data_IF_454829803200
#
_entry.id   IF_454829803200
#
_cell.length_a   1.000
_cell.length_b   1.000
_cell.length_c   1.000
_cell.angle_alpha   90.00
_cell.angle_beta   90.00
_cell.angle_gamma   90.00
#
_symmetry.space_group_name_H-M   'P 1'
#
loop_
_entity.id
_entity.type
_entity.pdbx_description
1 polymer ?
#
# COMPACT_ATOMS: atom_id res chain seq x y z
N UNK A 1 26.50 -2.12 10.43
CA UNK A 1 25.71 -3.17 10.15
C UNK A 1 25.74 -3.60 8.94
N UNK A 2 25.80 -4.85 8.74
CA UNK A 2 25.63 -5.56 7.82
C UNK A 2 24.38 -5.90 7.18
N UNK A 3 24.14 -5.86 5.63
CA UNK A 3 22.65 -6.35 5.27
C UNK A 3 21.91 -7.24 5.98
N UNK A 4 22.55 -8.64 5.72
CA UNK A 4 22.27 -9.74 7.01
C UNK A 4 21.99 -9.68 8.57
N UNK A 5 22.65 -8.69 9.35
CA UNK A 5 22.39 -8.00 10.46
C UNK A 5 20.56 -7.34 10.43
N UNK A 6 20.72 -6.41 9.23
CA UNK A 6 19.74 -6.06 9.46
C UNK A 6 18.20 -6.36 9.12
N UNK A 7 18.76 -7.47 8.45
CA UNK A 7 17.12 -8.43 7.43
C UNK A 7 17.11 -9.35 9.27
N UNK A 8 17.94 -9.84 10.19
CA UNK A 8 17.94 -10.73 11.02
C UNK A 8 17.06 -9.53 12.29
N UNK A 9 17.24 -8.59 12.46
CA UNK A 9 16.79 -7.66 13.13
C UNK A 9 15.44 -6.93 12.96
N UNK A 10 14.69 -7.06 11.72
CA UNK A 10 13.67 -6.98 11.05
C UNK A 10 13.01 -8.18 11.09
N UNK A 11 13.30 -9.29 10.90
CA UNK A 11 12.24 -10.65 11.40
C UNK A 11 12.12 -10.58 12.87
N UNK A 12 13.51 -10.13 13.85
CA UNK A 12 12.76 -10.67 14.71
C UNK A 12 11.65 -9.49 15.63
N UNK A 13 12.05 -8.16 14.69
CA UNK A 13 10.62 -7.35 15.25
C UNK A 13 9.19 -7.79 14.53
N UNK A 14 9.26 -7.95 13.48
CA UNK A 14 8.15 -8.66 13.07
C UNK A 14 7.34 -9.57 13.38
N UNK A 15 8.10 -10.55 14.34
CA UNK A 15 8.23 -11.92 15.21
C UNK A 15 7.56 -11.13 16.78
N UNK A 16 7.81 -9.89 17.12
CA UNK A 16 7.43 -9.41 18.22
C UNK A 16 6.18 -8.50 18.18
N UNK A 17 5.41 -7.90 17.05
CA UNK A 17 4.75 -7.75 17.02
C UNK A 17 3.40 -8.57 17.34
N UNK A 18 2.42 -7.61 18.30
CA UNK A 18 0.79 -8.35 18.17
C UNK A 18 -0.01 -8.45 16.67
N UNK A 19 -0.69 -8.96 17.17
CA UNK A 19 -1.76 -9.02 16.05
C UNK A 19 -2.44 -7.40 15.31
N UNK A 20 -2.70 -6.54 16.85
CA UNK A 20 -2.88 -5.55 16.32
C UNK A 20 -1.78 -4.04 15.42
N UNK A 21 -0.88 -4.70 15.88
CA UNK A 21 0.58 -3.37 14.75
C UNK A 21 0.52 -3.98 13.95
N UNK A 22 0.36 -5.28 13.54
CA UNK A 22 0.20 -6.02 12.07
C UNK A 22 -0.48 -5.51 11.54
N UNK A 23 -2.05 -5.70 12.15
CA UNK A 23 -3.32 -4.71 11.38
C UNK A 23 -2.84 -3.45 10.71
N UNK A 24 -2.38 -2.16 12.08
CA UNK A 24 -2.40 -0.65 12.06
C UNK A 24 -1.29 -0.88 10.86
N UNK A 25 0.15 -1.81 10.20
CA UNK A 25 0.51 -1.78 9.36
C UNK A 25 0.07 -1.93 8.36
N UNK A 26 -0.88 -2.77 8.09
CA UNK A 26 -1.13 -3.26 7.18
C UNK A 26 -2.69 -2.44 5.98
N UNK A 27 -2.96 -1.74 7.44
CA UNK A 27 -3.74 -0.67 6.81
C UNK A 27 -2.89 1.05 6.05
N UNK A 28 -2.26 1.01 7.12
CA UNK A 28 -1.16 1.86 6.76
C UNK A 28 -0.58 2.07 4.98
N UNK A 29 0.21 0.43 5.13
CA UNK A 29 0.32 0.21 3.52
C UNK A 29 -0.43 0.28 2.49
N UNK A 30 -1.60 -0.24 2.95
CA UNK A 30 -2.86 -0.45 1.92
C UNK A 30 -3.38 0.77 1.78
N UNK A 31 -3.42 2.09 2.75
CA UNK A 31 -3.38 3.24 2.51
C UNK A 31 -2.72 3.73 1.36
N UNK A 32 -1.09 3.78 1.65
CA UNK A 32 0.35 4.39 1.42
C UNK A 32 -0.15 3.94 -0.49
N UNK A 33 -0.41 2.23 -0.73
CA UNK A 33 -0.50 1.46 -1.94
C UNK A 33 -1.76 3.02 -2.74
N UNK A 34 -3.00 3.00 -1.94
CA UNK A 34 -4.05 3.99 -2.88
C UNK A 34 -3.46 5.43 -3.05
N UNK A 35 -2.72 6.08 -2.33
CA UNK A 35 -2.02 6.95 -2.86
C UNK A 35 -1.03 7.24 -4.27
N UNK A 36 0.16 6.00 -3.78
CA UNK A 36 0.90 6.04 -5.19
C UNK A 36 -0.20 5.69 -6.45
N UNK A 37 -1.05 4.60 -6.45
CA UNK A 37 -1.84 4.34 -7.52
C UNK A 37 -2.82 5.86 -7.92
N UNK A 38 -3.26 6.68 -7.58
CA UNK A 38 -4.05 7.64 -7.57
C UNK A 38 -3.01 8.75 -8.04
N UNK A 39 -1.85 8.82 -8.06
CA UNK A 39 -0.57 9.71 -8.44
C UNK A 39 -0.08 9.13 -9.74
N UNK A 40 -0.37 7.77 -9.91
CA UNK A 40 0.09 6.86 -11.66
C UNK A 40 -1.33 6.85 -12.24
N UNK A 41 -2.60 7.32 -11.57
CA UNK A 41 -4.23 7.53 -12.56
C UNK A 41 -3.94 8.78 -12.94
N UNK A 42 -3.45 9.85 -12.03
CA UNK A 42 -3.58 11.46 -12.13
C UNK A 42 -2.51 11.52 -13.35
N UNK A 43 -1.46 10.93 -13.88
CA UNK A 43 -0.67 10.99 -14.74
C UNK A 43 -0.85 10.83 -15.80
N UNK A 44 -1.78 9.91 -15.73
CA UNK A 44 -2.28 8.30 -16.64
C UNK A 44 -3.69 9.27 -17.32
N UNK A 45 -4.50 10.35 -17.02
CA UNK A 45 -5.63 11.09 -16.89
C UNK A 45 -5.38 12.59 -16.63
N UNK A 46 -4.76 13.25 -17.29
CA UNK A 46 -4.27 14.37 -16.92
C UNK A 46 -5.85 15.28 -16.48
N UNK A 47 -6.77 14.78 -16.94
CA UNK A 47 -7.82 16.19 -17.23
C UNK A 47 -9.02 15.37 -16.03
N UNK A 48 -8.52 14.41 -15.35
CA UNK A 48 -9.46 13.40 -14.52
C UNK A 48 -9.86 14.30 -13.46
N UNK A 49 -10.62 14.49 -13.05
CA UNK A 49 -11.21 15.26 -11.84
C UNK A 49 -11.18 14.28 -10.67
N UNK A 50 -11.19 14.68 -9.38
CA UNK A 50 -10.94 14.09 -8.05
C UNK A 50 -11.96 12.64 -7.87
N UNK A 51 -13.13 12.52 -8.55
CA UNK A 51 -14.28 11.73 -8.16
C UNK A 51 -13.79 10.81 -9.66
N UNK A 52 -13.38 11.10 -10.90
CA UNK A 52 -12.86 10.37 -11.78
C UNK A 52 -11.79 9.14 -11.24
N UNK A 53 -11.07 10.04 -10.67
CA UNK A 53 -9.51 9.39 -10.03
C UNK A 53 -10.17 8.25 -9.40
N UNK A 54 -10.97 8.32 -8.16
CA UNK A 54 -11.35 7.90 -6.96
C UNK A 54 -12.11 6.41 -7.83
N UNK A 55 -13.19 7.05 -9.01
CA UNK A 55 -13.76 5.87 -10.15
C UNK A 55 -12.70 4.76 -10.30
N UNK A 56 -11.28 4.97 -10.71
CA UNK A 56 -10.79 4.62 -11.41
C UNK A 56 -10.19 3.99 -10.37
N UNK A 57 -9.27 4.53 -9.65
CA UNK A 57 -8.78 3.51 -8.21
C UNK A 57 -9.79 2.46 -7.61
N UNK A 58 -11.10 2.50 -7.21
CA UNK A 58 -11.78 0.99 -7.22
C UNK A 58 -11.99 0.22 -7.82
N UNK A 59 -12.04 0.73 -9.37
CA UNK A 59 -11.82 -0.55 -10.59
C UNK A 59 -10.93 -1.46 -10.72
N UNK A 60 -9.17 -0.69 -10.13
CA UNK A 60 -8.46 -1.01 -9.62
C UNK A 60 -8.16 -1.94 -9.12
N UNK A 61 -8.90 -2.01 -7.69
CA UNK A 61 -8.74 -2.67 -6.64
C UNK A 61 -9.78 -3.98 -6.88
N UNK A 62 -10.94 -3.67 -7.67
CA UNK A 62 -11.62 -4.78 -7.62
C UNK A 62 -10.78 -5.87 -8.62
N UNK A 63 -10.57 -5.25 -9.33
CA UNK A 63 -9.29 -6.30 -10.41
C UNK A 63 -8.03 -7.04 -9.76
N UNK A 64 -7.56 -6.11 -8.23
CA UNK A 64 -6.51 -7.04 -7.65
C UNK A 64 -7.37 -7.90 -6.28
N UNK A 65 -8.17 -7.66 -6.20
CA UNK A 65 -9.31 -8.36 -5.68
C UNK A 65 -9.63 -9.62 -6.07
N UNK A 66 -9.51 -9.45 -7.22
CA UNK A 66 -10.60 -10.88 -7.97
C UNK A 66 -9.05 -11.67 -8.54
N UNK A 67 -7.89 -11.19 -8.41
CA UNK A 67 -6.69 -12.12 -8.83
C UNK A 67 -6.08 -13.24 -7.79
#
# INVERSE_FOLDING_TARGET
MTAAAAWDEQIKRYRRMTGEQRLAIALELHEMSCDIAREGIRRQNPNADAAEVERLLRHRLELARAA
#
